data_IF_651300011658
#
_entry.id   IF_651300011658
#
_cell.length_a   1.000
_cell.length_b   1.000
_cell.length_c   1.000
_cell.angle_alpha   90.00
_cell.angle_beta   90.00
_cell.angle_gamma   90.00
#
_symmetry.space_group_name_H-M   'P 1'
#
loop_
_entity.id
_entity.type
_entity.pdbx_description
1 polymer ?
#
# COMPACT_ATOMS: atom_id res chain seq x y z
N UNK A 1 -7.75 15.83 1.70
CA UNK A 1 -7.75 14.35 1.81
C UNK A 1 -6.59 13.89 1.94
N UNK A 2 -6.30 13.14 2.72
CA UNK A 2 -5.12 12.40 2.95
C UNK A 2 -5.33 11.42 1.85
N UNK A 3 -3.91 10.94 1.22
CA UNK A 3 -3.28 10.52 0.05
C UNK A 3 -1.74 9.66 0.32
N UNK A 4 -2.44 8.04 -0.15
CA UNK A 4 -1.03 7.45 0.37
C UNK A 4 -0.48 6.97 -1.02
N UNK A 5 0.64 7.35 -1.20
CA UNK A 5 1.97 6.78 -2.23
C UNK A 5 2.32 5.69 -1.90
N UNK A 6 1.76 4.49 -2.71
CA UNK A 6 2.57 3.12 -2.38
C UNK A 6 3.82 2.94 -3.71
N UNK A 7 2.77 3.08 -4.86
CA UNK A 7 3.96 2.65 -5.93
C UNK A 7 4.92 3.68 -6.42
N UNK A 8 6.08 3.55 -6.65
CA UNK A 8 7.36 4.01 -6.47
C UNK A 8 7.73 4.15 -5.14
N UNK A 9 8.57 5.23 -4.48
CA UNK A 9 9.27 5.68 -3.26
C UNK A 9 7.46 6.12 -2.16
N UNK A 10 7.51 5.57 -1.21
CA UNK A 10 5.99 5.59 -0.29
C UNK A 10 6.21 6.60 0.32
N UNK A 11 4.67 7.07 0.38
CA UNK A 11 4.71 8.59 1.07
C UNK A 11 3.39 8.94 1.12
N UNK A 12 3.85 9.56 2.78
CA UNK A 12 2.40 9.94 3.24
C UNK A 12 2.13 11.56 2.41
N UNK A 13 1.12 11.64 1.86
CA UNK A 13 0.27 13.17 0.99
C UNK A 13 -0.50 13.84 1.50
N UNK A 14 -0.54 14.93 2.47
CA UNK A 14 -0.94 15.97 3.35
C UNK A 14 -2.14 16.47 2.31
N UNK A 15 -3.52 17.06 3.02
CA UNK A 15 -4.12 17.93 2.62
C UNK A 15 -3.90 19.13 1.91
N UNK A 16 -2.62 19.27 2.29
CA UNK A 16 -1.85 20.84 1.88
C UNK A 16 -0.92 20.28 0.66
N UNK A 17 -0.67 19.20 0.19
CA UNK A 17 0.31 18.90 -0.70
C UNK A 17 1.26 18.38 -0.03
N UNK A 18 2.07 18.54 1.20
CA UNK A 18 2.56 18.23 1.79
C UNK A 18 3.07 16.57 1.67
N UNK A 19 4.66 16.43 1.17
CA UNK A 19 4.95 14.61 0.89
C UNK A 19 5.76 14.27 2.10
N UNK A 20 5.02 13.70 2.76
CA UNK A 20 6.22 13.20 4.10
C UNK A 20 6.21 11.38 3.44
N UNK A 21 8.00 11.33 3.26
CA UNK A 21 8.75 9.59 3.40
C UNK A 21 7.96 8.72 4.22
N UNK A 22 7.65 7.64 3.80
CA UNK A 22 7.66 6.22 5.10
C UNK A 22 8.28 6.04 5.11
N UNK A 23 8.71 5.25 6.44
CA UNK A 23 9.84 4.21 7.13
C UNK A 23 9.29 2.97 6.39
N UNK A 24 10.29 2.26 5.96
CA UNK A 24 10.00 0.77 5.27
C UNK A 24 8.66 -0.39 6.30
N UNK A 25 8.93 -0.26 7.08
CA UNK A 25 7.74 -1.20 8.33
C UNK A 25 6.30 -0.24 8.02
N UNK A 26 6.64 0.83 8.50
CA UNK A 26 5.66 2.00 8.05
C UNK A 26 4.18 1.51 6.86
N UNK A 27 5.45 1.71 5.83
CA UNK A 27 5.37 1.54 3.87
C UNK A 27 4.64 0.22 3.98
N UNK A 28 4.99 -0.65 4.55
CA UNK A 28 4.59 -2.41 4.46
C UNK A 28 3.32 -2.68 4.73
N UNK A 29 3.17 -2.11 6.10
CA UNK A 29 1.88 -2.05 6.98
C UNK A 29 0.63 -1.44 6.37
N UNK A 30 1.37 -0.25 5.74
CA UNK A 30 -0.07 0.72 4.87
C UNK A 30 -0.23 0.15 3.55
N UNK A 31 0.72 -0.35 2.83
CA UNK A 31 0.64 -1.18 1.92
C UNK A 31 -0.53 -2.53 2.35
N UNK A 32 -0.09 -3.38 3.27
CA UNK A 32 -1.36 -4.57 3.42
C UNK A 32 -2.42 -3.93 3.76
N UNK A 33 -2.93 -3.15 4.57
CA UNK A 33 -4.04 -2.61 4.73
C UNK A 33 -4.64 -1.95 3.41
N UNK A 34 -4.13 -1.46 2.53
CA UNK A 34 -4.51 -0.74 1.22
C UNK A 34 -4.64 -2.08 0.31
N UNK A 35 -4.78 -3.24 0.47
CA UNK A 35 -4.29 -4.37 -0.70
C UNK A 35 -5.51 -5.41 0.54
N UNK A 36 -5.01 -5.80 1.13
CA UNK A 36 -5.80 -6.91 1.66
C UNK A 36 -7.05 -6.80 2.62
N UNK A 37 -6.86 -5.16 2.74
CA UNK A 37 -8.20 -4.30 3.95
C UNK A 37 -7.66 -4.99 5.58
N UNK A 38 -8.91 -4.34 6.14
CA UNK A 38 -8.76 -4.83 7.35
C UNK A 38 -7.82 -6.09 8.29
N UNK A 39 -7.08 -5.38 8.63
CA UNK A 39 -6.38 -7.21 9.38
C UNK A 39 -5.66 -6.98 10.16
N UNK A 40 -5.95 -8.42 11.64
CA UNK A 40 -5.50 -8.49 12.84
C UNK A 40 -4.62 -8.17 13.24
N UNK A 41 -4.23 -7.27 14.24
CA UNK A 41 -3.16 -6.99 14.88
C UNK A 41 -2.20 -7.89 15.27
N UNK A 42 -2.40 -9.28 15.82
CA UNK A 42 -1.51 -10.34 15.88
C UNK A 42 -0.88 -10.58 14.32
N UNK A 43 -1.46 -10.68 13.46
CA UNK A 43 -1.34 -11.15 12.26
C UNK A 43 0.17 -10.39 11.34
N UNK A 44 -0.34 -8.56 11.88
CA UNK A 44 0.41 -7.51 11.27
C UNK A 44 2.00 -7.44 12.04
N UNK A 45 1.35 -7.83 13.62
CA UNK A 45 2.93 -8.09 14.19
C UNK A 45 3.79 -9.42 14.18
N UNK A 46 3.30 -10.07 13.68
CA UNK A 46 4.11 -11.14 13.45
C UNK A 46 4.59 -11.39 11.73
N UNK A 47 3.96 -10.40 11.20
CA UNK A 47 4.37 -11.03 9.79
C UNK A 47 5.81 -9.63 9.92
N UNK A 48 5.62 -8.25 10.63
CA UNK A 48 6.57 -7.41 10.45
C UNK A 48 7.96 -7.16 11.45
N UNK A 49 7.14 -8.00 12.38
CA UNK A 49 8.55 -8.38 13.34
C UNK A 49 8.79 -9.98 13.89
N UNK A 50 8.99 -11.03 12.75
CA UNK A 50 8.93 -12.34 13.06
C UNK A 50 9.74 -12.92 14.22
N UNK A 51 11.14 -11.95 14.56
CA UNK A 51 12.49 -12.27 14.95
C UNK A 51 11.89 -12.20 16.42
N UNK A 52 11.02 -11.88 16.96
CA UNK A 52 10.97 -11.27 18.24
C UNK A 52 9.14 -11.54 18.81
N UNK A 53 9.25 -11.97 20.28
CA UNK A 53 7.95 -12.76 20.72
C UNK A 53 6.66 -11.37 20.49
N UNK A 54 5.50 -12.64 20.33
CA UNK A 54 4.58 -11.85 19.86
C UNK A 54 4.26 -10.36 20.68
N UNK A 55 4.08 -10.45 21.73
CA UNK A 55 3.96 -9.63 22.81
C UNK A 55 5.18 -8.69 22.35
N UNK A 56 6.24 -8.68 22.25
CA UNK A 56 7.09 -7.45 21.97
C UNK A 56 6.69 -7.03 20.27
N UNK A 57 6.45 -7.70 19.51
CA UNK A 57 5.92 -6.94 18.57
C UNK A 57 4.65 -6.11 18.06
N UNK A 58 3.84 -6.72 18.92
CA UNK A 58 2.29 -6.09 19.18
C UNK A 58 3.15 -4.83 20.15
N UNK A 59 4.04 -4.78 20.77
CA UNK A 59 4.37 -3.40 21.18
C UNK A 59 4.77 -2.33 20.57
N UNK A 60 5.82 -2.55 19.44
CA UNK A 60 6.60 -2.31 18.00
C UNK A 60 5.23 -1.60 17.21
N UNK A 61 3.83 -2.18 16.77
CA UNK A 61 3.34 -2.13 16.01
C UNK A 61 2.04 -1.07 16.67
N UNK A 62 2.27 -0.89 17.92
CA UNK A 62 1.54 -0.01 18.97
C UNK A 62 2.52 1.67 18.27
N UNK A 63 3.27 1.04 18.87
CA UNK A 63 4.15 2.66 18.57
C UNK A 63 4.17 3.19 17.21
N UNK A 64 4.05 2.14 15.90
CA UNK A 64 4.12 2.46 14.85
C UNK A 64 2.83 2.93 14.38
N UNK A 65 1.82 2.58 14.81
CA UNK A 65 0.28 2.96 14.67
C UNK A 65 -0.06 4.37 15.35
N UNK A 66 0.58 4.60 16.98
CA UNK A 66 0.54 5.87 17.18
C UNK A 66 1.59 6.96 16.53
N UNK A 67 2.56 6.88 15.98
CA UNK A 67 3.24 7.74 15.23
C UNK A 67 2.66 8.35 14.30
N UNK A 68 1.91 7.09 13.59
CA UNK A 68 1.16 7.33 12.02
C UNK A 68 -0.02 8.10 12.25
N UNK A 69 -0.70 7.93 13.34
CA UNK A 69 -1.74 8.64 13.63
C UNK A 69 -1.61 10.01 13.98
N UNK A 70 -0.61 10.27 14.85
CA UNK A 70 -0.40 11.57 15.42
C UNK A 70 0.06 12.51 14.12
N UNK A 71 1.09 11.69 12.86
CA UNK A 71 1.41 12.25 12.08
C UNK A 71 0.34 12.91 11.02
N UNK A 72 -0.96 12.22 10.77
CA UNK A 72 -2.31 12.13 10.32
C UNK A 72 -3.20 12.65 11.00
N UNK A 73 -3.32 13.39 12.22
CA UNK A 73 -3.95 13.71 13.05
C UNK A 73 -5.05 12.88 13.41
N UNK A 74 -4.97 11.76 13.09
CA UNK A 74 -5.94 10.37 13.36
C UNK A 74 -6.84 9.92 12.13
N UNK A 75 -6.69 11.02 10.98
CA UNK A 75 -7.46 10.76 9.70
C UNK A 75 -6.90 9.47 8.97
N UNK A 76 -6.09 8.91 9.42
CA UNK A 76 -5.04 7.70 8.26
C UNK A 76 -5.99 6.34 8.98
N UNK A 77 -5.75 6.25 9.71
CA UNK A 77 -5.83 4.68 10.38
C UNK A 77 -7.21 4.35 11.31
N UNK A 78 -8.43 3.55 11.28
CA UNK A 78 -9.23 3.49 12.61
C UNK A 78 -8.58 1.69 13.15
N UNK A 79 -8.34 2.10 14.32
CA UNK A 79 -8.31 1.21 15.34
C UNK A 79 -9.11 0.61 16.47
N UNK A 80 -8.42 -0.75 16.41
CA UNK A 80 -9.69 -1.58 17.07
C UNK A 80 -8.96 -3.19 17.27
N UNK A 81 -9.57 -4.24 17.15
CA UNK A 81 -9.01 -5.60 16.99
C UNK A 81 -8.51 -6.03 15.61
N UNK A 82 -8.88 -5.09 14.66
CA UNK A 82 -8.12 -5.08 13.84
C UNK A 82 -7.72 -3.70 13.01
N UNK A 83 -6.59 -3.52 12.69
CA UNK A 83 -6.26 -2.32 11.78
C UNK A 83 -6.86 -2.23 10.35
N UNK A 84 -7.37 -0.97 10.02
CA UNK A 84 -7.76 -0.59 8.60
C UNK A 84 -7.53 1.03 8.45
N UNK A 85 -7.23 0.92 7.17
CA UNK A 85 -7.33 2.48 6.59
C UNK A 85 -8.42 3.40 6.73
N UNK A 86 -8.78 4.52 7.00
CA UNK A 86 -10.01 5.42 7.15
C UNK A 86 -10.27 4.97 5.51
N UNK A 87 -11.35 5.19 5.68
CA UNK A 87 -12.48 4.92 4.44
C UNK A 87 -12.26 6.15 3.37
N UNK A 88 -11.75 6.80 3.65
CA UNK A 88 -11.70 8.24 3.14
C UNK A 88 -10.11 8.55 2.68
N UNK A 89 -8.94 8.00 3.36
CA UNK A 89 -7.91 7.97 2.45
C UNK A 89 -8.02 7.43 0.96
N UNK A 90 -6.88 7.88 0.33
CA UNK A 90 -7.26 7.24 -1.17
C UNK A 90 -5.66 7.23 -1.26
N UNK A 91 -5.55 5.85 -1.90
CA UNK A 91 -3.92 5.43 -2.33
C UNK A 91 -4.12 4.65 -3.85
N UNK A 92 -2.41 4.75 -4.60
CA UNK A 92 -2.50 4.37 -5.78
C UNK A 92 -2.05 2.91 -5.77
N UNK A 93 -2.22 2.29 -4.95
CA UNK A 93 -2.00 0.51 -4.98
C UNK A 93 -3.66 -0.42 -5.45
N UNK A 94 -4.64 0.11 -5.86
CA UNK A 94 -6.13 -0.40 -6.24
C UNK A 94 -5.60 -1.43 -7.28
N UNK A 95 -6.08 -2.33 -7.29
CA UNK A 95 -5.88 -3.38 -8.09
C UNK A 95 -7.53 -3.53 -8.80
N UNK A 96 -8.22 -3.04 -8.67
CA UNK A 96 -9.85 -2.72 -9.24
C UNK A 96 -8.97 -2.27 -10.69
N UNK A 97 -10.88 -2.86 -11.76
CA UNK A 97 -10.21 -2.41 -12.95
C UNK A 97 -10.51 -1.09 -12.90
N UNK A 98 -9.31 -0.89 -13.54
CA UNK A 98 -9.13 0.59 -14.39
C UNK A 98 -9.77 1.17 -15.53
N UNK A 99 -10.39 2.81 -15.55
CA UNK A 99 -10.73 3.40 -16.80
C UNK A 99 -9.89 3.75 -17.86
N UNK A 100 -8.83 4.14 -16.67
CA UNK A 100 -7.73 4.69 -17.46
C UNK A 100 -6.51 4.10 -17.15
N UNK A 101 -5.72 3.18 -18.00
CA UNK A 101 -4.31 2.54 -17.60
C UNK A 101 -3.33 3.97 -17.91
N UNK A 102 -3.60 4.68 -18.32
CA UNK A 102 -2.37 5.89 -18.76
C UNK A 102 -2.75 6.79 -17.47
N UNK A 103 -3.67 6.72 -16.45
CA UNK A 103 -3.46 7.72 -14.96
C UNK A 103 -2.99 6.08 -13.93
N UNK A 104 -3.02 5.12 -14.17
CA UNK A 104 -1.95 4.14 -13.54
C UNK A 104 -0.58 4.56 -12.93
N UNK A 105 -0.03 4.51 -11.99
CA UNK A 105 1.47 5.43 -11.74
C UNK A 105 2.61 4.43 -12.33
N UNK A 106 3.57 4.42 -12.75
CA UNK A 106 4.57 3.95 -13.05
C UNK A 106 5.46 3.98 -11.56
N UNK A 107 6.03 2.42 -11.71
CA UNK A 107 6.70 1.96 -11.13
C UNK A 107 6.31 0.84 -9.93
N UNK A 108 7.29 0.66 -9.28
CA UNK A 108 7.15 -0.74 -8.57
C UNK A 108 6.26 -0.47 -7.28
N UNK A 109 5.34 -1.48 -6.54
CA UNK A 109 5.06 -1.10 -5.65
C UNK A 109 6.22 -1.71 -4.33
N UNK A 110 6.20 -0.36 -3.55
CA UNK A 110 6.83 -0.17 -2.36
C UNK A 110 8.28 -0.11 -2.92
N UNK A 111 8.07 0.54 -4.03
CA UNK A 111 9.92 0.82 -4.77
C UNK A 111 10.77 1.22 -3.66
N UNK A 112 12.11 0.92 -4.18
CA UNK A 112 13.43 1.38 -3.19
C UNK A 112 13.37 0.53 -1.25
N UNK A 113 12.20 -0.29 -1.43
CA UNK A 113 12.60 -0.76 -0.22
C UNK A 113 13.03 -2.34 -0.32
N UNK A 114 13.29 -3.11 0.06
CA UNK A 114 13.83 -4.85 0.26
C UNK A 114 13.28 -5.37 1.61
N UNK A 115 12.75 -6.28 1.31
CA UNK A 115 11.97 -6.92 2.53
C UNK A 115 12.85 -8.74 2.91
N UNK A 116 13.64 -8.58 2.16
CA UNK A 116 14.39 -9.73 2.56
C UNK A 116 15.04 -10.25 3.55
N UNK A 117 15.57 -9.72 4.92
CA UNK A 117 15.56 -9.76 6.20
C UNK A 117 14.49 -10.87 6.83
N UNK A 118 12.96 -10.39 6.47
CA UNK A 118 11.52 -10.84 6.93
C UNK A 118 11.13 -12.30 5.84
N UNK A 119 11.16 -13.35 5.74
CA UNK A 119 10.84 -14.11 4.98
C UNK A 119 9.55 -13.63 4.32
N UNK A 120 8.64 -13.76 5.60
CA UNK A 120 6.88 -14.03 5.07
C UNK A 120 6.96 -12.61 4.41
N UNK A 121 7.21 -11.69 5.03
CA UNK A 121 7.11 -10.26 4.18
C UNK A 121 7.40 -10.11 3.27
N UNK A 122 8.65 -10.61 3.14
CA UNK A 122 9.11 -10.67 1.57
C UNK A 122 8.24 -11.51 1.06
N UNK A 123 8.04 -12.53 0.60
CA UNK A 123 6.90 -13.38 0.57
C UNK A 123 5.68 -12.69 -0.08
N UNK A 124 5.06 -11.57 0.48
CA UNK A 124 3.68 -11.25 0.62
C UNK A 124 3.90 -9.76 -0.12
N UNK A 125 4.96 -8.83 -0.05
CA UNK A 125 5.60 -8.29 -1.28
C UNK A 125 5.46 -8.70 -2.52
N UNK A 126 6.47 -9.54 -2.47
CA UNK A 126 6.49 -10.40 -3.60
C UNK A 126 5.75 -10.94 -4.45
N UNK A 127 4.57 -11.05 -3.97
CA UNK A 127 3.23 -11.50 -4.54
C UNK A 127 2.64 -10.53 -4.97
N UNK A 128 2.15 -9.61 -4.24
CA UNK A 128 1.78 -7.88 -3.97
C UNK A 128 2.13 -6.94 -5.50
N UNK A 129 3.60 -7.62 -5.23
CA UNK A 129 4.28 -6.58 -6.74
C UNK A 129 3.72 -7.58 -8.01
N UNK A 130 4.03 -8.99 -7.94
CA UNK A 130 3.31 -9.45 -9.07
C UNK A 130 1.83 -9.20 -9.39
N UNK A 131 1.12 -9.36 -8.34
CA UNK A 131 -0.48 -8.66 -8.69
C UNK A 131 -0.50 -7.30 -9.80
N UNK A 132 -0.10 -6.75 -9.02
CA UNK A 132 0.23 -4.77 -9.07
C UNK A 132 0.84 -5.11 -10.83
N UNK A 133 1.73 -5.64 -11.16
CA UNK A 133 2.80 -5.80 -12.39
C UNK A 133 1.03 -6.42 -13.50
N UNK A 134 1.00 -7.21 -12.94
CA UNK A 134 -0.41 -7.95 -13.76
C UNK A 134 -1.27 -7.07 -14.20
N UNK A 135 -1.80 -6.38 -12.45
CA UNK A 135 -3.13 -5.36 -13.16
C UNK A 135 -2.64 -4.23 -14.17
N UNK A 136 -1.35 -3.72 -13.98
CA UNK A 136 -1.21 -2.73 -15.10
C UNK A 136 -0.84 -2.97 -16.14
N UNK A 137 -0.27 -4.17 -16.52
CA UNK A 137 -0.22 -5.02 -17.92
C UNK A 137 -1.17 -4.79 -18.24
N UNK A 138 -2.58 -5.93 -17.68
CA UNK A 138 -3.72 -6.19 -18.02
C UNK A 138 -4.17 -4.51 -18.75
N UNK A 139 -4.19 -3.52 -17.98
CA UNK A 139 -5.08 -2.09 -18.11
C UNK A 139 -4.76 -1.87 -18.65
N UNK A 140 -3.32 -1.38 -19.30
CA UNK A 140 -2.12 -1.42 -20.20
C UNK A 140 -2.77 -1.81 -21.88
N UNK A 141 -3.00 -3.23 -21.93
CA UNK A 141 -3.95 -3.90 -22.87
C UNK A 141 -4.80 -4.20 -22.92
N UNK A 142 -5.60 -3.25 -22.38
CA UNK A 142 -7.00 -3.32 -22.72
C UNK A 142 -7.06 -1.49 -22.96
N UNK A 143 -6.53 -0.61 -22.53
CA UNK A 143 -6.11 0.64 -23.32
C UNK A 143 -5.90 0.46 -24.61
N UNK A 144 -4.94 -0.35 -24.77
CA UNK A 144 -4.24 -0.01 -26.49
C UNK A 144 -5.08 -1.03 -27.31
N UNK A 145 -6.25 -1.99 -26.88
CA UNK A 145 -7.23 -2.70 -27.72
C UNK A 145 -8.43 -1.60 -28.04
N UNK A 146 -8.30 -0.75 -26.89
CA UNK A 146 -9.59 0.18 -27.42
C UNK A 146 -9.32 1.35 -28.24
N UNK A 147 -7.87 1.64 -28.17
CA UNK A 147 -7.01 2.88 -28.69
C UNK A 147 -6.78 2.28 -30.64
N UNK A 148 -6.71 1.34 -30.85
CA UNK A 148 -7.07 -0.08 -32.12
C UNK A 148 -8.30 0.26 -32.50
N UNK A 149 -9.28 0.08 -31.95
CA UNK A 149 -10.74 0.41 -32.37
C UNK A 149 -11.12 1.30 -32.48
N UNK A 150 -10.47 2.30 -31.86
CA UNK A 150 -10.58 4.23 -32.20
C UNK A 150 -10.38 4.54 -33.03
N UNK A 151 -8.91 3.98 -33.22
CA UNK A 151 -8.33 4.06 -34.52
C UNK A 151 -8.83 3.67 -35.94
N UNK A 152 -9.46 2.47 -35.72
CA UNK A 152 -10.08 1.40 -37.15
C UNK A 152 -11.49 2.63 -37.35
N UNK A 153 -12.20 3.35 -36.77
CA UNK A 153 -13.37 4.09 -37.02
C UNK A 153 -13.24 5.35 -37.40
N UNK A 154 -11.72 6.16 -37.34
CA UNK A 154 -11.48 7.54 -37.69
C UNK A 154 -11.22 7.09 -39.01
#
# INVERSE_FOLDING_TARGET
MLKLRLIGLPALIGNDGTTSPLERKDAALLAILAIDGATARDALAALLWPEVALKTANTSLRQRVFRLRKRSDGTLLHTGAQLQLAADVRHDATMAPADDAEALPAGELLGGFSYADCDALADWVRAARERWRGHRRDALATAAARHEAAGELA
#
